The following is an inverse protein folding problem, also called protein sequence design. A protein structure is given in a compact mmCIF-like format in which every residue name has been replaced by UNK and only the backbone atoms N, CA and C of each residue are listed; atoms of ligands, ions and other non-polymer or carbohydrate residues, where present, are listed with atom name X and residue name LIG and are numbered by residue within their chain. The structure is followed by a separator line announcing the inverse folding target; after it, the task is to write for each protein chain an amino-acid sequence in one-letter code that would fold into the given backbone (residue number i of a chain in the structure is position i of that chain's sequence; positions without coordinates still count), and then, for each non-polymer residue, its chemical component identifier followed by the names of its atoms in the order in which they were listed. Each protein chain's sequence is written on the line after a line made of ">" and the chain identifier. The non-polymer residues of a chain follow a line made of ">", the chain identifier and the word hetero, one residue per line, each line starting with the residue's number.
data_IF_609551749998
#
_entry.id   IF_609551749998
#
_cell.length_a   1.000
_cell.length_b   1.000
_cell.length_c   1.000
_cell.angle_alpha   90.00
_cell.angle_beta   90.00
_cell.angle_gamma   90.00
#
_symmetry.space_group_name_H-M   'P 1'
#
loop_
_entity.id
_entity.type
_entity.pdbx_description
1 polymer ?
2 polymer ?
3 water ?
#
loop_
_entity_poly.entity_id
_entity_poly.type
_entity_poly.pdbx_seq_one_letter_code
_entity_poly.pdbx_strand_id
1 'polydeoxyribonucleotide' '(DT)(DC)(DG)(DC)(DG)(DA)(DA)(DT)(DT)(DC)(DG)(DC)(DG)' ?
#
# COMPACT_ATOMS: atom_id res chain seq x y z
N UNK B 17 -12.00 7.24 -15.21
CA UNK B 17 -12.71 7.58 -16.47
C UNK B 17 -13.50 6.38 -16.99
N UNK B 18 -13.15 5.20 -16.47
CA UNK B 18 -13.80 3.94 -16.87
C UNK B 18 -15.20 3.87 -16.28
N UNK B 19 -16.11 4.65 -16.87
CA UNK B 19 -17.49 4.68 -16.42
C UNK B 19 -17.63 5.29 -15.04
N UNK B 20 -18.18 4.50 -14.11
CA UNK B 20 -18.37 4.96 -12.74
C UNK B 20 -17.04 5.27 -12.05
N UNK B 21 -15.97 4.60 -12.47
CA UNK B 21 -14.66 4.84 -11.88
C UNK B 21 -14.30 6.31 -12.02
N UNK B 22 -14.61 6.90 -13.18
CA UNK B 22 -14.32 8.29 -13.42
C UNK B 22 -15.04 9.17 -12.42
N UNK B 23 -16.29 8.82 -12.16
CA UNK B 23 -17.14 9.55 -11.24
C UNK B 23 -16.66 9.46 -9.79
N UNK B 24 -16.42 8.25 -9.31
CA UNK B 24 -15.95 8.06 -7.95
C UNK B 24 -14.63 8.80 -7.80
N UNK B 25 -13.78 8.68 -8.83
CA UNK B 25 -12.49 9.33 -8.83
C UNK B 25 -12.54 10.84 -8.64
N UNK B 26 -13.51 11.48 -9.28
CA UNK B 26 -13.66 12.93 -9.18
C UNK B 26 -14.10 13.28 -7.75
N UNK B 27 -14.94 12.42 -7.18
CA UNK B 27 -15.40 12.62 -5.82
C UNK B 27 -14.22 12.56 -4.86
N UNK B 28 -13.33 11.58 -5.06
CA UNK B 28 -12.16 11.46 -4.18
C UNK B 28 -11.28 12.70 -4.31
N UNK B 29 -11.07 13.15 -5.55
CA UNK B 29 -10.25 14.34 -5.75
C UNK B 29 -10.92 15.57 -5.10
N UNK B 30 -12.22 15.73 -5.31
CA UNK B 30 -12.95 16.86 -4.76
C UNK B 30 -12.87 16.95 -3.24
N UNK B 31 -12.66 15.82 -2.57
CA UNK B 31 -12.59 15.83 -1.11
C UNK B 31 -11.21 15.50 -0.57
N UNK B 32 -10.23 15.47 -1.45
CA UNK B 32 -8.85 15.14 -1.07
C UNK B 32 -8.87 14.04 0.00
N UNK B 33 -9.66 12.99 -0.27
CA UNK B 33 -9.82 11.88 0.67
C UNK B 33 -8.51 11.24 1.13
N UNK B 34 -8.45 10.89 2.41
CA UNK B 34 -7.27 10.24 2.98
C UNK B 34 -7.30 8.79 2.49
N UNK B 35 -6.16 8.10 2.53
CA UNK B 35 -6.12 6.74 2.00
C UNK B 35 -7.21 5.84 2.58
N UNK B 36 -7.47 5.97 3.88
CA UNK B 36 -8.50 5.16 4.51
C UNK B 36 -9.88 5.45 3.93
N UNK B 37 -10.15 6.72 3.65
CA UNK B 37 -11.46 7.05 3.06
C UNK B 37 -11.49 6.58 1.61
N UNK B 38 -10.33 6.54 0.97
CA UNK B 38 -10.30 6.08 -0.41
C UNK B 38 -10.63 4.59 -0.41
N UNK B 39 -10.14 3.85 0.58
CA UNK B 39 -10.47 2.42 0.65
C UNK B 39 -11.98 2.21 0.79
N UNK B 40 -12.63 3.06 1.56
CA UNK B 40 -14.07 2.94 1.73
C UNK B 40 -14.76 3.25 0.41
N UNK B 41 -14.17 4.14 -0.37
CA UNK B 41 -14.70 4.53 -1.67
C UNK B 41 -14.54 3.34 -2.62
N UNK B 42 -13.41 2.65 -2.54
CA UNK B 42 -13.18 1.47 -3.38
C UNK B 42 -14.23 0.40 -3.04
N UNK B 43 -14.51 0.22 -1.76
CA UNK B 43 -15.52 -0.77 -1.35
C UNK B 43 -16.88 -0.44 -2.01
N UNK B 44 -17.28 0.82 -1.92
CA UNK B 44 -18.53 1.28 -2.50
C UNK B 44 -18.56 1.09 -4.02
N UNK B 45 -17.44 1.37 -4.67
CA UNK B 45 -17.35 1.22 -6.12
C UNK B 45 -17.46 -0.25 -6.48
N UNK B 46 -16.85 -1.12 -5.68
CA UNK B 46 -16.89 -2.56 -5.95
C UNK B 46 -18.30 -3.07 -5.83
N UNK B 47 -19.01 -2.61 -4.80
CA UNK B 47 -20.38 -3.03 -4.59
C UNK B 47 -21.26 -2.61 -5.76
N UNK B 48 -20.93 -1.46 -6.33
CA UNK B 48 -21.65 -0.90 -7.45
C UNK B 48 -21.42 -1.76 -8.70
N UNK B 49 -20.16 -2.10 -8.95
CA UNK B 49 -19.78 -2.92 -10.09
C UNK B 49 -20.28 -4.35 -9.95
N UNK B 50 -20.21 -4.89 -8.74
CA UNK B 50 -20.65 -6.27 -8.51
C UNK B 50 -21.75 -6.29 -7.44
N UNK B 51 -22.98 -5.97 -7.83
CA UNK B 51 -24.11 -5.95 -6.89
C UNK B 51 -24.43 -7.30 -6.28
N UNK B 52 -24.01 -8.38 -6.93
CA UNK B 52 -24.29 -9.72 -6.43
C UNK B 52 -23.31 -10.16 -5.34
N UNK B 53 -22.17 -9.47 -5.26
CA UNK B 53 -21.17 -9.82 -4.25
C UNK B 53 -21.30 -8.95 -3.01
N UNK B 54 -20.73 -9.41 -1.90
CA UNK B 54 -20.77 -8.65 -0.65
C UNK B 54 -19.35 -8.21 -0.26
N UNK B 55 -19.19 -6.91 -0.05
CA UNK B 55 -17.90 -6.37 0.33
C UNK B 55 -18.00 -5.69 1.68
N UNK B 56 -16.85 -5.53 2.33
CA UNK B 56 -16.78 -4.87 3.63
C UNK B 56 -15.42 -4.22 3.84
N UNK B 57 -15.42 -3.21 4.71
CA UNK B 57 -14.22 -2.48 5.04
C UNK B 57 -13.98 -2.70 6.53
N UNK B 58 -12.71 -2.84 6.87
CA UNK B 58 -12.32 -3.10 8.25
C UNK B 58 -11.08 -2.25 8.45
N UNK B 59 -10.93 -1.66 9.63
CA UNK B 59 -9.77 -0.83 9.84
C UNK B 59 -8.68 -1.59 10.59
N UNK B 60 -8.97 -2.80 11.04
CA UNK B 60 -7.95 -3.55 11.76
C UNK B 60 -8.16 -5.05 11.74
N UNK B 61 -7.10 -5.77 12.08
CA UNK B 61 -7.12 -7.21 12.12
C UNK B 61 -6.38 -7.63 13.39
N UNK B 62 -7.00 -8.48 14.20
CA UNK B 62 -6.40 -8.95 15.45
C UNK B 62 -5.34 -9.99 15.19
N UNK B 63 -4.30 -9.98 16.01
CA UNK B 63 -3.24 -10.96 15.86
C UNK B 63 -3.74 -12.39 16.02
N UNK B 64 -4.87 -12.55 16.71
CA UNK B 64 -5.44 -13.90 16.88
C UNK B 64 -5.97 -14.38 15.51
N UNK B 65 -6.52 -13.44 14.74
CA UNK B 65 -7.04 -13.77 13.42
C UNK B 65 -5.91 -14.23 12.51
N UNK B 66 -4.76 -13.56 12.59
CA UNK B 66 -3.60 -13.92 11.75
C UNK B 66 -3.10 -15.29 12.17
N UNK B 67 -2.98 -15.50 13.47
CA UNK B 67 -2.52 -16.80 13.97
C UNK B 67 -3.40 -17.96 13.49
N UNK B 68 -4.71 -17.74 13.48
CA UNK B 68 -5.65 -18.76 13.05
C UNK B 68 -5.47 -19.06 11.56
N UNK B 69 -5.22 -18.02 10.76
CA UNK B 69 -5.02 -18.23 9.34
C UNK B 69 -3.72 -19.01 9.14
N UNK B 70 -2.72 -18.72 9.98
CA UNK B 70 -1.41 -19.38 9.87
C UNK B 70 -1.53 -20.85 10.26
N UNK B 71 -2.30 -21.13 11.32
CA UNK B 71 -2.47 -22.52 11.77
C UNK B 71 -3.10 -23.40 10.68
N UNK B 72 -4.02 -22.82 9.91
CA UNK B 72 -4.65 -23.58 8.83
C UNK B 72 -3.62 -24.01 7.79
N UNK B 73 -2.52 -23.28 7.71
CA UNK B 73 -1.46 -23.58 6.76
C UNK B 73 -0.64 -24.76 7.27
N UNK B 74 -0.27 -24.69 8.55
CA UNK B 74 0.55 -25.70 9.19
C UNK B 74 0.38 -25.50 10.69
N UNK B 75 0.01 -26.56 11.41
CA UNK B 75 -0.22 -26.55 12.86
C UNK B 75 0.86 -25.92 13.75
N UNK B 76 2.11 -25.91 13.31
CA UNK B 76 3.22 -25.32 14.07
C UNK B 76 3.37 -23.81 13.89
N UNK B 77 2.63 -23.25 12.95
CA UNK B 77 2.68 -21.82 12.68
C UNK B 77 1.66 -21.06 13.53
N UNK B 78 1.89 -19.77 13.74
CA UNK B 78 0.96 -18.96 14.51
C UNK B 78 0.74 -19.37 15.95
N UNK B 79 1.79 -19.89 16.59
CA UNK B 79 1.66 -20.33 17.97
C UNK B 79 1.97 -19.31 19.04
N UNK B 80 2.56 -18.18 18.66
CA UNK B 80 2.91 -17.16 19.65
C UNK B 80 1.93 -15.99 19.72
N UNK B 81 1.70 -15.50 20.94
CA UNK B 81 0.83 -14.36 21.20
C UNK B 81 1.13 -13.93 22.64
N UNK B 82 1.86 -12.82 22.79
CA UNK B 82 2.23 -12.33 24.10
C UNK B 82 1.20 -11.38 24.69
N UNK B 83 0.68 -10.48 23.86
CA UNK B 83 -0.35 -9.55 24.30
C UNK B 83 -1.61 -10.09 23.60
N UNK B 84 -2.53 -10.63 24.38
CA UNK B 84 -3.74 -11.25 23.85
C UNK B 84 -4.55 -10.45 22.85
N UNK B 85 -4.72 -9.17 23.13
CA UNK B 85 -5.49 -8.29 22.27
C UNK B 85 -4.57 -7.54 21.29
N UNK B 86 -3.44 -8.11 20.90
CA UNK B 86 -2.58 -7.42 19.95
C UNK B 86 -3.22 -7.39 18.54
N UNK B 87 -2.86 -6.38 17.75
CA UNK B 87 -3.43 -6.24 16.41
C UNK B 87 -2.60 -5.33 15.50
N UNK B 88 -3.07 -5.21 14.25
CA UNK B 88 -2.43 -4.32 13.29
C UNK B 88 -3.52 -3.43 12.73
N UNK B 89 -3.13 -2.20 12.41
CA UNK B 89 -4.06 -1.20 11.92
C UNK B 89 -3.49 -0.42 10.73
N UNK B 90 -3.52 -1.01 9.54
CA UNK B 90 -3.02 -0.36 8.31
C UNK B 90 -3.78 0.96 8.21
N UNK B 91 -3.11 2.09 7.98
CA UNK B 91 -3.85 3.35 7.96
C UNK B 91 -4.87 3.43 6.82
N UNK B 92 -4.75 2.55 5.84
CA UNK B 92 -5.70 2.55 4.73
C UNK B 92 -6.76 1.49 4.96
N UNK B 93 -6.64 0.72 6.04
CA UNK B 93 -7.62 -0.32 6.30
C UNK B 93 -7.52 -1.52 5.38
N UNK B 94 -8.59 -2.31 5.36
CA UNK B 94 -8.67 -3.54 4.60
C UNK B 94 -10.04 -3.68 3.94
N UNK B 95 -10.06 -4.16 2.71
CA UNK B 95 -11.33 -4.40 2.04
C UNK B 95 -11.37 -5.88 1.73
N UNK B 96 -12.51 -6.51 1.99
CA UNK B 96 -12.67 -7.94 1.77
C UNK B 96 -13.95 -8.26 1.02
N UNK B 97 -14.01 -9.46 0.44
CA UNK B 97 -15.21 -9.88 -0.27
C UNK B 97 -15.59 -11.26 0.26
N UNK B 98 -16.90 -11.55 0.31
CA UNK B 98 -17.34 -12.85 0.80
C UNK B 98 -17.34 -13.85 -0.35
N UNK B 99 -16.73 -15.01 -0.16
CA UNK B 99 -16.70 -16.00 -1.22
C UNK B 99 -17.91 -16.93 -1.18
N UNK B 100 -17.99 -17.84 -2.15
CA UNK B 100 -19.11 -18.78 -2.23
C UNK B 100 -19.21 -19.69 -1.00
N UNK B 101 -18.12 -19.77 -0.24
CA UNK B 101 -18.08 -20.60 0.95
C UNK B 101 -18.48 -19.84 2.21
N UNK B 102 -18.70 -18.55 2.07
CA UNK B 102 -19.08 -17.72 3.20
C UNK B 102 -17.87 -17.12 3.92
N UNK B 103 -16.67 -17.41 3.44
CA UNK B 103 -15.42 -16.90 4.02
C UNK B 103 -15.04 -15.53 3.45
N UNK B 104 -14.49 -14.66 4.29
CA UNK B 104 -14.06 -13.34 3.84
C UNK B 104 -12.64 -13.39 3.30
N UNK B 105 -12.45 -12.87 2.08
CA UNK B 105 -11.17 -12.88 1.40
C UNK B 105 -10.70 -11.43 1.17
N UNK B 106 -9.45 -11.18 1.50
CA UNK B 106 -8.89 -9.84 1.32
C UNK B 106 -8.71 -9.44 -0.15
N UNK B 107 -9.26 -8.29 -0.54
CA UNK B 107 -9.11 -7.82 -1.92
C UNK B 107 -8.20 -6.58 -1.96
N UNK B 108 -7.95 -5.97 -0.80
CA UNK B 108 -7.11 -4.78 -0.72
C UNK B 108 -6.70 -4.37 0.70
N UNK B 109 -5.42 -4.02 0.85
CA UNK B 109 -4.90 -3.47 2.10
C UNK B 109 -4.07 -2.27 1.64
N UNK B 110 -4.38 -1.09 2.14
CA UNK B 110 -3.66 0.10 1.71
C UNK B 110 -2.99 0.80 2.89
N UNK B 111 -1.84 1.39 2.60
CA UNK B 111 -1.05 2.09 3.59
C UNK B 111 -0.35 3.29 2.90
N UNK B 112 -0.33 4.44 3.57
CA UNK B 112 0.32 5.63 3.06
C UNK B 112 1.29 6.10 4.14
N UNK B 113 2.54 6.33 3.75
CA UNK B 113 3.58 6.76 4.68
C UNK B 113 4.22 8.05 4.18
N UNK B 114 4.81 8.82 5.10
CA UNK B 114 5.47 10.07 4.76
C UNK B 114 6.85 10.13 5.38
N UNK B 115 7.77 10.82 4.72
CA UNK B 115 9.10 11.05 5.27
C UNK B 115 9.89 12.03 4.41
N UNK B 116 10.54 12.98 5.07
CA UNK B 116 11.32 13.97 4.36
C UNK B 116 10.58 15.29 4.31
N UNK B 117 11.07 16.28 5.06
CA UNK B 117 10.45 17.60 5.14
C UNK B 117 11.27 18.66 4.41
N UNK B 118 12.30 18.25 3.70
CA UNK B 118 13.19 19.17 3.01
C UNK B 118 12.48 20.19 2.11
N UNK B 119 11.59 19.72 1.24
CA UNK B 119 10.86 20.60 0.35
C UNK B 119 10.11 21.69 1.12
N UNK B 120 9.66 21.37 2.33
CA UNK B 120 8.94 22.35 3.14
C UNK B 120 9.91 23.29 3.84
N UNK B 121 11.03 22.75 4.29
CA UNK B 121 12.07 23.53 4.97
C UNK B 121 12.71 24.53 4.02
N UNK B 122 12.94 24.12 2.79
CA UNK B 122 13.55 24.99 1.80
C UNK B 122 12.58 26.13 1.44
N UNK B 123 11.35 25.77 1.09
CA UNK B 123 10.31 26.75 0.75
C UNK B 123 10.18 27.78 1.87
N UNK B 124 10.52 27.38 3.08
CA UNK B 124 10.44 28.27 4.24
C UNK B 124 11.80 28.87 4.57
N UNK B 125 12.80 28.61 3.76
CA UNK B 125 14.13 29.15 4.03
C UNK B 125 14.61 28.83 5.43
N UNK B 126 14.23 27.65 5.92
CA UNK B 126 14.63 27.21 7.25
C UNK B 126 15.80 26.23 7.20
N UNK B 127 16.97 26.68 7.63
CA UNK B 127 18.16 25.83 7.65
C UNK B 127 17.99 24.80 8.74
N UNK B 128 18.65 23.65 8.60
CA UNK B 128 18.55 22.59 9.59
C UNK B 128 19.89 22.00 9.99
N UNK B 129 19.86 21.06 10.92
CA UNK B 129 21.09 20.42 11.36
C UNK B 129 21.40 20.88 12.77
N UNK B 130 22.32 20.19 13.43
CA UNK B 130 22.69 20.56 14.78
C UNK B 130 23.24 21.97 14.86
N UNK B 131 23.68 22.51 13.71
CA UNK B 131 24.22 23.88 13.66
C UNK B 131 23.29 24.80 12.88
N UNK B 132 22.15 24.27 12.44
CA UNK B 132 21.19 25.05 11.69
C UNK B 132 21.82 25.75 10.51
N UNK B 133 22.66 25.03 9.79
CA UNK B 133 23.35 25.58 8.63
C UNK B 133 23.25 24.67 7.40
N UNK B 134 22.31 23.72 7.46
CA UNK B 134 22.14 22.78 6.35
C UNK B 134 20.88 23.03 5.55
N UNK B 135 20.96 22.86 4.24
CA UNK B 135 19.79 23.03 3.39
C UNK B 135 18.93 21.76 3.58
N UNK B 136 19.59 20.61 3.58
CA UNK B 136 18.93 19.31 3.71
C UNK B 136 19.17 18.55 5.03
N UNK B 137 18.18 17.76 5.41
CA UNK B 137 18.24 16.90 6.59
C UNK B 137 18.60 15.49 6.10
N UNK B 138 19.68 14.91 6.62
CA UNK B 138 20.07 13.55 6.21
C UNK B 138 18.87 12.69 6.60
N UNK B 139 18.28 12.02 5.62
CA UNK B 139 17.10 11.21 5.83
C UNK B 139 17.22 10.04 6.82
N UNK B 140 16.16 9.88 7.61
CA UNK B 140 16.07 8.84 8.63
C UNK B 140 15.66 7.49 8.06
N UNK B 141 15.26 6.56 8.94
CA UNK B 141 14.93 5.22 8.50
C UNK B 141 13.63 4.65 9.04
N UNK B 142 12.80 5.50 9.63
CA UNK B 142 11.54 5.03 10.20
C UNK B 142 10.65 4.30 9.21
N UNK B 143 10.78 4.67 7.94
CA UNK B 143 9.97 4.06 6.90
C UNK B 143 10.17 2.53 6.90
N UNK B 144 11.31 2.07 7.42
CA UNK B 144 11.56 0.61 7.48
C UNK B 144 10.49 -0.17 8.25
N UNK B 145 9.78 0.50 9.15
CA UNK B 145 8.72 -0.18 9.90
C UNK B 145 7.62 -0.70 8.98
N UNK B 146 7.56 -0.19 7.77
CA UNK B 146 6.53 -0.59 6.82
C UNK B 146 6.58 -2.08 6.54
N UNK B 147 7.77 -2.65 6.59
CA UNK B 147 7.91 -4.08 6.33
C UNK B 147 7.15 -4.97 7.31
N UNK B 148 6.85 -4.48 8.51
CA UNK B 148 6.16 -5.32 9.49
C UNK B 148 4.74 -5.67 9.07
N UNK B 149 3.93 -4.66 8.77
CA UNK B 149 2.56 -4.94 8.36
C UNK B 149 2.47 -5.65 7.03
N UNK B 150 3.47 -5.47 6.16
CA UNK B 150 3.48 -6.17 4.89
C UNK B 150 3.67 -7.67 5.23
N UNK B 151 4.59 -7.94 6.16
CA UNK B 151 4.85 -9.31 6.57
C UNK B 151 3.59 -9.94 7.24
N UNK B 152 2.88 -9.16 8.05
CA UNK B 152 1.70 -9.63 8.75
C UNK B 152 0.63 -10.00 7.76
N UNK B 153 0.40 -9.15 6.75
CA UNK B 153 -0.62 -9.45 5.77
C UNK B 153 -0.19 -10.61 4.87
N UNK B 154 1.10 -10.71 4.56
CA UNK B 154 1.56 -11.83 3.73
C UNK B 154 1.25 -13.14 4.47
N UNK B 155 1.50 -13.12 5.77
CA UNK B 155 1.23 -14.30 6.60
C UNK B 155 -0.25 -14.61 6.63
N UNK B 156 -1.06 -13.57 6.81
CA UNK B 156 -2.51 -13.72 6.84
C UNK B 156 -3.01 -14.27 5.50
N UNK B 157 -2.31 -13.93 4.43
CA UNK B 157 -2.74 -14.34 3.11
C UNK B 157 -1.91 -15.45 2.50
N UNK B 158 -1.20 -16.19 3.34
CA UNK B 158 -0.31 -17.25 2.86
C UNK B 158 -1.00 -18.30 1.98
N UNK B 159 -2.30 -18.52 2.22
CA UNK B 159 -3.04 -19.50 1.43
C UNK B 159 -3.56 -18.92 0.10
N UNK B 160 -3.49 -17.59 -0.03
CA UNK B 160 -3.96 -16.90 -1.23
C UNK B 160 -2.95 -16.87 -2.38
N UNK B 161 -3.42 -16.67 -3.61
CA UNK B 161 -2.54 -16.61 -4.78
C UNK B 161 -2.33 -15.15 -5.24
N UNK B 162 -2.87 -14.22 -4.46
CA UNK B 162 -2.78 -12.78 -4.71
C UNK B 162 -2.40 -12.09 -3.38
N UNK B 163 -1.80 -10.90 -3.48
CA UNK B 163 -1.35 -10.14 -2.31
C UNK B 163 -1.56 -8.69 -2.70
N UNK B 164 -2.76 -8.17 -2.43
CA UNK B 164 -3.18 -6.81 -2.75
C UNK B 164 -2.79 -5.75 -1.77
N UNK B 165 -1.52 -5.76 -1.37
CA UNK B 165 -1.00 -4.78 -0.42
C UNK B 165 -0.40 -3.63 -1.19
N UNK B 166 -0.94 -2.43 -0.98
CA UNK B 166 -0.42 -1.26 -1.69
C UNK B 166 0.10 -0.24 -0.69
N UNK B 167 1.32 0.23 -0.94
CA UNK B 167 1.99 1.23 -0.10
C UNK B 167 2.21 2.51 -0.93
N UNK B 168 1.76 3.63 -0.40
CA UNK B 168 1.92 4.94 -1.05
C UNK B 168 2.96 5.79 -0.30
N UNK B 169 4.03 6.17 -0.99
CA UNK B 169 5.11 6.98 -0.42
C UNK B 169 4.95 8.45 -0.83
N UNK B 170 5.28 9.33 0.10
CA UNK B 170 5.21 10.76 -0.13
C UNK B 170 6.30 11.44 0.70
N UNK B 171 6.96 12.44 0.12
CA UNK B 171 8.00 13.16 0.84
C UNK B 171 9.28 13.32 0.05
N UNK B 172 10.20 14.10 0.60
CA UNK B 172 11.48 14.35 -0.04
C UNK B 172 12.41 13.15 0.03
N UNK B 173 12.02 12.11 0.76
CA UNK B 173 12.87 10.93 0.87
C UNK B 173 12.52 9.86 -0.16
N UNK B 174 11.54 10.14 -1.00
CA UNK B 174 11.14 9.14 -1.99
C UNK B 174 11.12 9.64 -3.43
N UNK B 175 12.12 10.45 -3.79
CA UNK B 175 12.22 11.03 -5.14
C UNK B 175 12.64 10.06 -6.22
N UNK B 176 12.05 10.24 -7.41
CA UNK B 176 12.41 9.41 -8.55
C UNK B 176 12.84 10.24 -9.74
N UNK B 177 12.91 11.56 -9.53
CA UNK B 177 13.33 12.51 -10.54
C UNK B 177 13.90 13.73 -9.82
N UNK B 178 14.88 14.39 -10.43
CA UNK B 178 15.48 15.56 -9.80
C UNK B 178 14.50 16.72 -9.83
N UNK B 179 14.42 17.48 -8.73
CA UNK B 179 13.52 18.63 -8.64
C UNK B 179 14.25 19.84 -8.04
N UNK B 180 13.69 21.02 -8.27
CA UNK B 180 14.28 22.25 -7.75
C UNK B 180 13.33 23.00 -6.84
N UNK B 181 13.85 23.46 -5.71
CA UNK B 181 13.03 24.20 -4.74
C UNK B 181 13.68 25.56 -4.52
N UNK B 182 12.89 26.62 -4.60
CA UNK B 182 13.38 27.98 -4.42
C UNK B 182 13.08 28.56 -3.04
N UNK B 183 14.14 29.04 -2.39
CA UNK B 183 14.04 29.66 -1.07
C UNK B 183 13.31 31.00 -1.15
N UNK B 184 12.91 31.56 0.02
CA UNK B 184 12.23 32.85 0.05
C UNK B 184 13.14 33.94 -0.50
N UNK B 185 14.41 33.88 -0.10
CA UNK B 185 15.41 34.83 -0.55
C UNK B 185 15.80 34.59 -2.01
N UNK B 186 15.07 33.72 -2.68
CA UNK B 186 15.34 33.44 -4.08
C UNK B 186 16.34 32.34 -4.40
N UNK B 187 17.17 31.96 -3.44
CA UNK B 187 18.14 30.91 -3.70
C UNK B 187 17.47 29.59 -4.05
N UNK B 188 17.92 28.95 -5.13
CA UNK B 188 17.36 27.68 -5.58
C UNK B 188 18.17 26.47 -5.14
N UNK B 189 17.50 25.52 -4.50
CA UNK B 189 18.15 24.29 -4.03
C UNK B 189 17.81 23.14 -4.97
N UNK B 190 18.82 22.55 -5.59
CA UNK B 190 18.60 21.46 -6.51
C UNK B 190 18.79 20.10 -5.85
N UNK B 191 17.77 19.24 -5.96
CA UNK B 191 17.84 17.91 -5.36
C UNK B 191 18.00 16.81 -6.41
N UNK B 192 18.99 15.97 -6.20
CA UNK B 192 19.26 14.84 -7.08
C UNK B 192 18.57 13.64 -6.43
N UNK B 193 17.63 13.04 -7.15
CA UNK B 193 16.88 11.92 -6.61
C UNK B 193 17.77 10.72 -6.31
N UNK B 194 18.85 10.53 -7.07
CA UNK B 194 19.71 9.37 -6.82
C UNK B 194 20.69 9.59 -5.66
N UNK B 195 20.49 10.64 -4.86
CA UNK B 195 21.38 10.92 -3.72
C UNK B 195 20.99 10.18 -2.43
N UNK B 196 21.94 9.45 -1.87
CA UNK B 196 21.68 8.70 -0.65
C UNK B 196 21.51 9.62 0.54
N UNK B 197 21.66 10.92 0.32
CA UNK B 197 21.49 11.88 1.38
C UNK B 197 20.04 11.84 1.83
N UNK B 198 19.16 11.74 0.83
CA UNK B 198 17.71 11.75 1.04
C UNK B 198 16.93 10.53 0.55
N UNK B 199 17.37 9.86 -0.51
CA UNK B 199 16.58 8.77 -1.03
C UNK B 199 16.57 7.50 -0.19
N UNK B 200 15.37 7.12 0.26
CA UNK B 200 15.19 5.93 1.10
C UNK B 200 14.32 4.86 0.42
N UNK B 201 14.19 4.96 -0.91
CA UNK B 201 13.39 4.01 -1.69
C UNK B 201 13.99 2.60 -1.63
N UNK B 202 15.31 2.53 -1.59
CA UNK B 202 15.96 1.23 -1.54
C UNK B 202 15.66 0.54 -0.19
N UNK B 203 15.15 1.30 0.78
CA UNK B 203 14.76 0.75 2.09
C UNK B 203 13.42 0.00 2.01
N UNK B 204 12.75 0.10 0.86
CA UNK B 204 11.46 -0.55 0.67
C UNK B 204 11.46 -1.59 -0.45
N UNK B 205 12.47 -1.59 -1.32
CA UNK B 205 12.46 -2.51 -2.45
C UNK B 205 12.48 -3.99 -2.12
N UNK B 206 12.91 -4.35 -0.90
CA UNK B 206 12.92 -5.76 -0.53
C UNK B 206 11.48 -6.29 -0.50
N UNK B 207 10.54 -5.39 -0.21
CA UNK B 207 9.13 -5.75 -0.12
C UNK B 207 8.49 -6.26 -1.41
N UNK B 208 9.08 -5.95 -2.56
CA UNK B 208 8.54 -6.46 -3.80
C UNK B 208 9.61 -7.16 -4.64
N UNK B 209 10.65 -7.63 -3.95
CA UNK B 209 11.75 -8.37 -4.56
C UNK B 209 12.45 -7.64 -5.71
N UNK B 210 12.41 -6.31 -5.68
CA UNK B 210 13.05 -5.55 -6.73
C UNK B 210 12.22 -5.45 -8.01
N UNK B 211 10.97 -5.91 -7.95
CA UNK B 211 10.10 -5.80 -9.11
C UNK B 211 9.83 -4.30 -9.31
N UNK B 212 9.26 -3.91 -10.46
CA UNK B 212 9.00 -2.49 -10.69
C UNK B 212 8.12 -1.78 -9.69
N UNK B 213 8.51 -0.55 -9.31
CA UNK B 213 7.68 0.24 -8.42
C UNK B 213 6.57 0.84 -9.26
N UNK B 214 5.61 1.48 -8.60
CA UNK B 214 4.45 2.10 -9.24
C UNK B 214 3.72 1.12 -10.18
N UNK B 215 3.62 -0.14 -9.76
CA UNK B 215 2.97 -1.16 -10.56
C UNK B 215 2.10 -2.07 -9.71
N UNK B 216 1.09 -2.65 -10.34
CA UNK B 216 0.14 -3.57 -9.69
C UNK B 216 0.80 -4.94 -9.61
N UNK B 217 1.32 -5.34 -8.44
CA UNK B 217 1.98 -6.67 -8.33
C UNK B 217 1.15 -7.69 -7.56
N UNK B 218 -0.17 -7.45 -7.55
CA UNK B 218 -1.12 -8.27 -6.84
C UNK B 218 -1.08 -9.76 -7.17
N UNK B 219 -0.79 -10.11 -8.41
CA UNK B 219 -0.77 -11.54 -8.73
C UNK B 219 0.54 -12.18 -8.33
N UNK B 220 0.49 -13.08 -7.35
CA UNK B 220 1.72 -13.72 -6.89
C UNK B 220 2.45 -14.47 -7.96
N UNK B 221 3.76 -14.29 -7.97
CA UNK B 221 4.64 -14.95 -8.89
C UNK B 221 5.22 -16.20 -8.21
N UNK B 222 5.49 -17.23 -8.99
CA UNK B 222 6.09 -18.43 -8.46
C UNK B 222 7.43 -18.58 -9.16
N UNK B 223 8.44 -19.03 -8.43
CA UNK B 223 9.77 -19.20 -9.00
C UNK B 223 10.34 -20.50 -8.45
N UNK B 224 11.53 -20.86 -8.92
CA UNK B 224 12.18 -22.07 -8.45
C UNK B 224 13.69 -21.93 -8.50
N UNK B 225 14.39 -22.97 -8.06
CA UNK B 225 15.85 -22.99 -8.08
C UNK B 225 16.34 -24.43 -7.95
N UNK B 226 15.57 -25.24 -7.23
CA UNK B 226 15.90 -26.64 -7.01
C UNK B 226 14.60 -27.43 -6.94
N UNK B 227 13.80 -27.35 -8.00
CA UNK B 227 12.52 -28.06 -8.01
C UNK B 227 11.75 -27.58 -6.79
N UNK B 228 11.90 -26.30 -6.49
CA UNK B 228 11.26 -25.69 -5.34
C UNK B 228 9.85 -25.19 -5.66
N UNK B 229 9.78 -24.30 -6.65
CA UNK B 229 8.52 -23.67 -7.09
C UNK B 229 7.85 -22.97 -5.89
N UNK B 230 8.52 -21.93 -5.40
CA UNK B 230 8.09 -21.13 -4.25
C UNK B 230 7.25 -19.92 -4.64
N UNK B 231 6.40 -19.47 -3.75
CA UNK B 231 5.52 -18.34 -4.02
C UNK B 231 6.01 -17.02 -3.44
N UNK B 232 6.00 -15.96 -4.25
CA UNK B 232 6.44 -14.66 -3.77
C UNK B 232 5.22 -13.78 -3.53
N UNK B 233 5.28 -12.98 -2.47
CA UNK B 233 4.18 -12.08 -2.13
C UNK B 233 4.77 -10.67 -2.20
N UNK B 234 4.61 -10.03 -3.35
CA UNK B 234 5.19 -8.72 -3.63
C UNK B 234 4.24 -7.56 -3.43
N UNK B 235 4.60 -6.63 -2.54
CA UNK B 235 3.74 -5.47 -2.31
C UNK B 235 3.87 -4.52 -3.50
N UNK B 236 2.80 -3.82 -3.80
CA UNK B 236 2.80 -2.84 -4.87
C UNK B 236 3.23 -1.55 -4.16
N UNK B 237 4.36 -0.98 -4.59
CA UNK B 237 4.94 0.20 -3.96
C UNK B 237 4.84 1.40 -4.87
N UNK B 238 4.08 2.39 -4.46
CA UNK B 238 3.92 3.59 -5.28
C UNK B 238 4.49 4.81 -4.60
N UNK B 239 5.11 5.69 -5.38
CA UNK B 239 5.63 6.91 -4.80
C UNK B 239 5.26 8.11 -5.67
N UNK B 240 5.09 9.25 -5.03
CA UNK B 240 4.83 10.49 -5.75
C UNK B 240 6.28 10.94 -5.84
N UNK B 241 6.95 10.54 -6.92
CA UNK B 241 8.36 10.82 -7.08
C UNK B 241 8.85 12.25 -7.29
N UNK B 242 7.95 13.22 -7.33
CA UNK B 242 8.35 14.60 -7.53
C UNK B 242 8.26 15.39 -6.23
N UNK B 243 8.00 14.69 -5.13
CA UNK B 243 7.93 15.35 -3.83
C UNK B 243 6.60 16.01 -3.53
N UNK B 244 5.68 15.97 -4.49
CA UNK B 244 4.36 16.57 -4.30
C UNK B 244 3.48 15.62 -3.50
N UNK B 245 2.31 16.09 -3.12
CA UNK B 245 1.35 15.31 -2.36
C UNK B 245 0.59 14.41 -3.32
N UNK B 246 0.06 13.30 -2.81
CA UNK B 246 -0.70 12.38 -3.66
C UNK B 246 -2.07 12.91 -4.06
N UNK B 247 -2.46 12.63 -5.29
CA UNK B 247 -3.78 13.02 -5.81
C UNK B 247 -4.73 11.86 -5.47
N UNK B 248 -5.71 12.10 -4.60
CA UNK B 248 -6.65 11.07 -4.18
C UNK B 248 -7.33 10.32 -5.32
N UNK B 249 -7.51 11.00 -6.44
CA UNK B 249 -8.16 10.38 -7.59
C UNK B 249 -7.28 9.27 -8.16
N UNK B 250 -5.97 9.53 -8.24
CA UNK B 250 -5.07 8.52 -8.78
C UNK B 250 -4.88 7.36 -7.76
N UNK B 251 -4.89 7.69 -6.48
CA UNK B 251 -4.78 6.65 -5.44
C UNK B 251 -6.00 5.75 -5.60
N UNK B 252 -7.16 6.36 -5.81
CA UNK B 252 -8.38 5.58 -5.97
C UNK B 252 -8.29 4.62 -7.16
N UNK B 253 -7.74 5.08 -8.29
CA UNK B 253 -7.64 4.25 -9.48
C UNK B 253 -6.67 3.10 -9.26
N UNK B 254 -5.57 3.39 -8.58
CA UNK B 254 -4.55 2.39 -8.27
C UNK B 254 -5.21 1.33 -7.41
N UNK B 255 -5.85 1.78 -6.34
CA UNK B 255 -6.50 0.87 -5.41
C UNK B 255 -7.67 0.09 -6.01
N UNK B 256 -8.48 0.72 -6.84
CA UNK B 256 -9.58 0.00 -7.46
C UNK B 256 -9.00 -1.08 -8.39
N UNK B 257 -7.93 -0.73 -9.10
CA UNK B 257 -7.29 -1.67 -10.02
C UNK B 257 -6.76 -2.89 -9.26
N UNK B 258 -6.09 -2.65 -8.14
CA UNK B 258 -5.53 -3.74 -7.34
C UNK B 258 -6.66 -4.64 -6.87
N UNK B 259 -7.73 -4.02 -6.36
CA UNK B 259 -8.88 -4.77 -5.88
C UNK B 259 -9.54 -5.59 -6.97
N UNK B 260 -9.59 -5.02 -8.17
CA UNK B 260 -10.20 -5.73 -9.29
C UNK B 260 -9.38 -6.96 -9.60
N UNK B 261 -8.06 -6.82 -9.47
CA UNK B 261 -7.17 -7.91 -9.76
C UNK B 261 -7.37 -9.03 -8.74
N UNK B 262 -7.62 -8.66 -7.49
CA UNK B 262 -7.87 -9.60 -6.42
C UNK B 262 -9.08 -10.46 -6.77
N UNK B 263 -10.15 -9.80 -7.23
CA UNK B 263 -11.37 -10.50 -7.60
C UNK B 263 -11.13 -11.49 -8.73
N UNK B 264 -10.25 -11.12 -9.67
CA UNK B 264 -9.92 -11.99 -10.78
C UNK B 264 -9.25 -13.28 -10.26
N UNK B 265 -8.29 -13.12 -9.36
CA UNK B 265 -7.59 -14.28 -8.79
C UNK B 265 -8.53 -15.15 -7.96
N UNK B 266 -9.50 -14.50 -7.33
CA UNK B 266 -10.51 -15.13 -6.48
C UNK B 266 -11.72 -15.61 -7.28
N UNK B 267 -11.73 -15.38 -8.58
CA UNK B 267 -12.86 -15.73 -9.42
C UNK B 267 -13.48 -17.10 -9.23
N UNK B 268 -12.67 -18.15 -9.20
CA UNK B 268 -13.19 -19.50 -9.05
C UNK B 268 -14.06 -19.64 -7.81
N UNK B 269 -13.82 -18.81 -6.78
CA UNK B 269 -14.60 -18.90 -5.57
C UNK B 269 -15.66 -17.83 -5.47
N UNK B 270 -16.02 -17.21 -6.59
CA UNK B 270 -17.06 -16.17 -6.57
C UNK B 270 -18.14 -16.50 -7.61
N UNK B 271 -17.86 -17.50 -8.44
CA UNK B 271 -18.77 -17.91 -9.50
C UNK B 271 -20.22 -18.12 -9.07
N UNK B 272 -20.39 -18.93 -8.02
CA UNK B 272 -21.73 -19.24 -7.53
C UNK B 272 -22.54 -18.00 -7.20
N UNK B 273 -21.93 -17.03 -6.54
CA UNK B 273 -22.67 -15.83 -6.19
C UNK B 273 -22.99 -14.94 -7.39
N UNK B 274 -22.11 -14.91 -8.38
CA UNK B 274 -22.39 -14.10 -9.55
C UNK B 274 -23.55 -14.70 -10.35
N UNK B 275 -23.72 -16.01 -10.23
CA UNK B 275 -24.79 -16.73 -10.92
C UNK B 275 -26.14 -16.50 -10.24
N UNK B 276 -26.30 -17.11 -9.07
CA UNK B 276 -27.53 -16.97 -8.31
C UNK B 276 -27.76 -15.50 -7.99
N UNK B 277 -28.73 -14.89 -8.66
CA UNK B 277 -29.04 -13.48 -8.42
C UNK B 277 -30.36 -13.11 -9.11
#
# INVERSE_FOLDING_TARGET
>B
MSNKKQSNRLTEQHKLSQGVIGIFGDYAKAHDLAVGEVSKLVKKALSNEYPQLSFRYRDSIKKTEINEALKKIDPDLGGTLFVSNSSIKPDGGIVEVKDDYGEWRVVLVAEAKHQGKDIINIRNGLLVGKRGDQDLMTAGNAIERSHKNISEIANFMLSESHFPYVLFLEGSNFLTENISITRPDGRVVNLEYNSGILNRLDRLTAANYGMPINSNLCINKFVNHKDKSIMLQAASIYTQGDGREWDSKIMFEIMFDISTTSLRVLGRDLFEQLTSK
#
